data_IF_834891327740
#
_entry.id   IF_834891327740
#
_cell.length_a   1.000
_cell.length_b   1.000
_cell.length_c   1.000
_cell.angle_alpha   90.00
_cell.angle_beta   90.00
_cell.angle_gamma   90.00
#
_symmetry.space_group_name_H-M   'P 1'
#
loop_
_entity.id
_entity.type
_entity.pdbx_description
1 polymer ?
#
# COMPACT_ATOMS: atom_id res chain seq x y z
N UNK A 1 34.57 -1.52 20.83
CA UNK A 1 33.86 -0.67 19.75
C UNK A 1 32.47 -0.65 20.20
N UNK A 2 31.49 0.60 20.33
CA UNK A 2 30.65 0.56 20.63
C UNK A 2 29.70 0.24 19.22
N UNK A 3 28.18 -0.53 18.47
CA UNK A 3 28.28 -0.77 17.73
C UNK A 3 26.81 -0.05 17.62
N UNK A 4 26.56 1.52 17.87
CA UNK A 4 25.28 1.86 17.94
C UNK A 4 24.05 1.81 17.15
N UNK A 5 23.43 0.72 17.75
CA UNK A 5 22.03 0.32 17.02
C UNK A 5 21.46 1.47 16.01
N UNK A 6 21.18 2.14 15.11
CA UNK A 6 20.28 3.09 14.55
C UNK A 6 18.76 2.91 15.01
N UNK A 7 18.43 4.42 16.08
CA UNK A 7 17.57 4.74 16.48
C UNK A 7 16.33 4.16 15.30
N UNK A 8 15.11 3.85 16.00
CA UNK A 8 14.38 3.28 14.99
C UNK A 8 13.57 4.45 14.70
N UNK A 9 14.02 4.42 13.09
CA UNK A 9 13.65 5.62 12.21
C UNK A 9 11.96 5.30 12.02
N UNK A 10 11.37 6.23 12.67
CA UNK A 10 9.47 6.40 11.83
C UNK A 10 9.66 5.91 10.07
N UNK A 11 9.24 4.62 10.19
CA UNK A 11 8.86 3.82 8.45
C UNK A 11 7.86 5.41 8.02
N UNK A 12 8.55 6.38 6.89
CA UNK A 12 7.78 7.29 6.40
C UNK A 12 7.28 6.32 4.55
N UNK A 13 6.21 6.39 4.37
CA UNK A 13 5.40 6.08 2.99
C UNK A 13 4.85 6.94 1.94
N UNK A 14 4.88 6.84 1.19
CA UNK A 14 3.81 7.77 0.05
C UNK A 14 3.29 7.21 -0.91
N UNK A 15 2.34 7.34 -1.11
CA UNK A 15 1.08 6.51 -2.06
C UNK A 15 1.52 7.33 -3.55
N UNK A 16 2.06 6.42 -4.56
CA UNK A 16 1.96 6.98 -6.17
C UNK A 16 0.74 7.21 -6.82
N UNK A 17 0.93 8.17 -7.35
CA UNK A 17 -0.55 9.20 -7.80
C UNK A 17 -0.34 8.94 -9.29
N UNK A 18 0.81 8.84 -9.53
CA UNK A 18 1.43 8.84 -11.06
C UNK A 18 2.46 8.11 -11.74
N UNK A 19 2.73 7.31 -12.95
CA UNK A 19 3.93 6.76 -13.09
C UNK A 19 4.75 7.20 -14.32
N UNK A 20 4.31 8.27 -15.21
CA UNK A 20 4.83 8.76 -16.10
C UNK A 20 6.16 8.52 -15.91
N UNK A 21 6.41 8.06 -17.10
CA UNK A 21 8.05 7.95 -16.98
C UNK A 21 8.45 6.33 -16.32
N UNK A 22 7.90 5.82 -15.27
CA UNK A 22 8.64 4.91 -14.48
C UNK A 22 7.31 3.75 -14.38
N UNK A 23 6.77 3.44 -15.21
CA UNK A 23 5.70 2.45 -15.64
C UNK A 23 6.36 1.14 -15.27
N UNK A 24 7.67 0.50 -14.50
CA UNK A 24 8.34 -0.46 -14.14
C UNK A 24 8.85 -0.47 -12.96
N UNK A 25 8.92 0.55 -12.46
CA UNK A 25 9.11 1.05 -11.17
C UNK A 25 8.11 1.44 -10.22
N UNK A 26 7.47 1.98 -10.65
CA UNK A 26 5.82 2.52 -9.98
C UNK A 26 4.57 2.24 -10.69
N UNK A 27 3.35 1.63 -9.57
CA UNK A 27 2.57 1.15 -9.62
C UNK A 27 1.56 2.79 -9.07
N UNK A 28 1.10 2.95 -9.85
CA UNK A 28 -0.32 4.33 -9.09
C UNK A 28 -1.16 3.90 -8.20
N UNK A 29 -1.61 4.30 -7.20
CA UNK A 29 -2.37 3.48 -5.87
C UNK A 29 -1.57 2.61 -5.05
N UNK A 30 -0.35 2.29 -5.09
CA UNK A 30 0.66 1.31 -4.56
C UNK A 30 1.00 2.55 -3.39
N UNK A 31 1.27 2.11 -2.24
CA UNK A 31 2.16 2.17 -1.52
C UNK A 31 3.72 2.05 -1.65
N UNK A 32 4.86 3.10 -1.16
CA UNK A 32 6.09 2.75 -1.13
C UNK A 32 6.88 2.85 -0.21
N UNK A 33 7.84 2.39 0.38
CA UNK A 33 8.94 3.20 1.53
C UNK A 33 9.51 4.60 1.15
N UNK A 34 9.40 5.28 1.99
CA UNK A 34 10.49 6.74 1.86
C UNK A 34 11.67 6.44 2.39
N UNK A 35 12.69 6.73 2.09
CA UNK A 35 14.33 6.67 2.62
C UNK A 35 14.26 7.63 2.87
N UNK A 36 15.06 8.85 3.85
CA UNK A 36 15.26 10.00 4.13
C UNK A 36 16.71 10.23 3.62
N UNK A 37 16.38 11.22 2.52
CA UNK A 37 17.17 11.82 1.76
C UNK A 37 17.60 13.55 2.06
N UNK A 38 18.94 13.56 1.34
CA UNK A 38 18.63 15.45 1.37
C UNK A 38 18.40 15.68 -0.01
N UNK A 39 17.74 15.22 -1.18
CA UNK A 39 17.68 15.50 -2.40
C UNK A 39 15.74 15.63 -2.07
N UNK A 40 15.59 15.70 -0.77
CA UNK A 40 14.04 16.22 -0.48
C UNK A 40 14.13 17.70 -0.53
N UNK A 41 15.21 18.36 0.16
CA UNK A 41 15.44 19.83 -0.47
C UNK A 41 15.34 20.42 -1.50
N UNK A 42 14.94 19.12 -2.68
CA UNK A 42 14.90 19.26 -4.24
C UNK A 42 13.94 18.93 -4.78
N UNK A 43 13.12 18.48 -3.89
CA UNK A 43 11.24 18.16 -4.79
C UNK A 43 11.42 16.92 -4.88
N UNK A 44 12.70 15.83 -4.65
CA UNK A 44 12.58 14.31 -4.72
C UNK A 44 12.65 13.71 -3.00
N UNK A 45 12.19 12.56 -3.86
CA UNK A 45 12.03 11.39 -2.65
C UNK A 45 13.14 10.19 -3.56
N UNK A 46 13.20 9.50 -1.86
CA UNK A 46 13.99 8.25 -2.38
C UNK A 46 13.15 6.98 -1.96
N UNK A 47 12.91 6.30 -2.84
CA UNK A 47 11.86 5.00 -2.58
C UNK A 47 12.25 4.24 -3.12
N UNK A 48 11.90 3.10 -2.26
CA UNK A 48 11.88 1.38 -2.94
C UNK A 48 11.29 1.03 -3.66
N UNK A 49 11.32 1.02 -5.05
CA UNK A 49 10.50 0.69 -6.02
C UNK A 49 10.03 -0.80 -5.99
N UNK A 50 9.18 -1.39 -7.46
CA UNK A 50 8.35 -2.37 -7.40
C UNK A 50 9.60 -3.51 -7.87
N UNK A 51 10.74 -2.99 -7.79
CA UNK A 51 11.90 -4.20 -8.08
C UNK A 51 12.77 -4.66 -6.28
N UNK A 52 12.20 -3.15 -5.73
CA UNK A 52 12.90 -3.92 -4.47
C UNK A 52 14.45 -2.58 -4.34
N UNK A 53 14.73 -1.49 -5.53
CA UNK A 53 15.99 -0.64 -5.17
C UNK A 53 15.75 0.36 -5.04
N UNK A 54 16.04 0.76 -4.58
CA UNK A 54 16.21 2.46 -3.66
C UNK A 54 16.47 3.44 -4.84
N UNK A 55 15.02 4.46 -5.70
CA UNK A 55 16.19 5.39 -6.54
C UNK A 55 14.96 6.53 -6.22
N UNK A 56 15.50 7.86 -6.55
CA UNK A 56 15.13 9.12 -6.45
C UNK A 56 14.19 9.34 -7.94
N UNK A 57 12.86 9.69 -7.63
CA UNK A 57 11.65 10.36 -7.94
C UNK A 57 11.18 11.75 -7.36
N UNK A 58 10.92 12.43 -8.61
CA UNK A 58 9.62 13.37 -8.32
C UNK A 58 9.12 13.38 -7.19
N UNK A 59 8.76 14.08 -6.12
CA UNK A 59 7.62 14.45 -5.41
C UNK A 59 6.50 14.48 -5.63
N UNK A 60 5.99 14.85 -6.92
CA UNK A 60 4.85 15.11 -7.35
C UNK A 60 4.13 13.99 -7.46
N UNK A 61 4.65 12.79 -8.32
CA UNK A 61 4.08 11.50 -8.11
C UNK A 61 3.89 10.95 -6.81
N UNK A 62 3.65 11.37 -6.01
CA UNK A 62 3.35 11.16 -4.47
C UNK A 62 2.54 11.85 -4.06
N UNK A 63 1.84 11.43 -3.13
CA UNK A 63 0.59 11.80 -2.27
C UNK A 63 1.30 11.39 -0.93
N UNK A 64 2.11 12.13 -0.04
CA UNK A 64 2.44 12.27 1.28
C UNK A 64 1.62 11.38 2.34
N UNK A 65 2.09 10.10 3.33
CA UNK A 65 0.81 9.59 3.76
C UNK A 65 1.57 9.99 5.32
N UNK A 66 1.39 11.07 6.19
CA UNK A 66 1.43 11.49 7.45
C UNK A 66 1.04 11.10 8.49
N UNK A 67 -0.02 10.21 8.32
CA UNK A 67 -1.25 9.37 9.22
C UNK A 67 -1.73 8.24 8.56
N UNK A 68 -0.66 6.93 8.56
CA UNK A 68 -1.46 6.07 8.24
C UNK A 68 -2.60 5.24 8.44
N UNK A 69 -3.55 5.82 9.39
CA UNK A 69 -4.46 5.30 10.56
C UNK A 69 -5.39 5.87 9.66
N UNK A 70 -5.50 7.07 9.21
CA UNK A 70 -6.22 7.53 8.37
C UNK A 70 -6.86 6.76 7.11
N UNK A 71 -5.62 5.90 6.62
CA UNK A 71 -5.73 4.90 5.27
C UNK A 71 -6.45 3.75 5.25
N UNK A 72 -5.89 2.90 6.70
CA UNK A 72 -6.87 1.76 7.00
C UNK A 72 -7.93 1.15 7.10
N UNK A 73 -8.61 2.30 6.67
CA UNK A 73 -10.31 2.10 6.60
C UNK A 73 -10.38 1.68 4.73
N UNK A 74 -9.47 1.76 4.11
CA UNK A 74 -9.60 1.28 2.54
C UNK A 74 -8.62 1.01 2.28
N UNK A 75 -8.72 -0.60 1.89
CA UNK A 75 -8.57 -1.40 1.41
C UNK A 75 -8.76 -1.69 -0.39
N UNK A 76 -8.10 -0.92 -1.38
CA UNK A 76 -8.19 -1.55 -2.58
C UNK A 76 -7.51 -2.89 -3.13
N UNK A 77 -7.89 -3.82 -3.03
CA UNK A 77 -7.43 -5.44 -4.38
C UNK A 77 -7.87 -4.80 -5.14
N UNK A 78 -7.07 -5.49 -6.16
CA UNK A 78 -7.30 -6.19 -7.96
C UNK A 78 -7.42 -7.49 -7.44
N UNK A 79 -8.36 -8.06 -8.30
CA UNK A 79 -8.91 -9.27 -7.90
C UNK A 79 -9.03 -9.80 -9.97
N UNK A 80 -8.25 -10.64 -10.32
CA UNK A 80 -8.67 -11.15 -12.05
C UNK A 80 -9.77 -11.39 -11.76
N UNK A 81 -9.89 -11.26 -13.44
CA UNK A 81 -10.95 -11.95 -13.71
C UNK A 81 -12.11 -13.35 -14.04
N UNK A 82 -10.81 -13.67 -14.07
CA UNK A 82 -11.17 -15.30 -12.76
C UNK A 82 -11.59 -14.98 -11.42
N UNK A 83 -10.98 -15.06 -10.53
CA UNK A 83 -10.76 -14.64 -9.30
C UNK A 83 -12.54 -13.90 -8.46
N UNK A 84 -12.68 -12.97 -9.95
CA UNK A 84 -14.00 -12.34 -9.69
C UNK A 84 -15.24 -13.28 -9.72
N UNK A 85 -15.00 -13.98 -10.76
CA UNK A 85 -16.28 -14.77 -11.56
C UNK A 85 -16.14 -15.93 -10.12
N UNK A 86 -15.29 -16.89 -9.42
CA UNK A 86 -15.46 -17.64 -7.98
C UNK A 86 -16.02 -16.96 -7.21
N UNK A 87 -15.18 -15.61 -6.30
CA UNK A 87 -16.15 -14.64 -5.54
C UNK A 87 -17.82 -14.48 -5.60
N UNK A 88 -18.22 -14.39 -6.94
CA UNK A 88 -19.68 -13.95 -7.39
C UNK A 88 -20.25 -15.62 -7.28
N UNK A 89 -19.60 -16.75 -8.11
CA UNK A 89 -20.29 -17.76 -7.57
C UNK A 89 -20.14 -18.39 -6.48
N UNK A 90 -19.85 -18.16 -5.23
CA UNK A 90 -19.72 -18.65 -3.86
C UNK A 90 -20.52 -17.52 -3.21
N UNK A 91 -20.45 -16.10 -3.21
CA UNK A 91 -21.50 -15.14 -2.25
C UNK A 91 -22.58 -15.39 -3.17
N UNK A 92 -23.34 -15.63 -4.30
CA UNK A 92 -24.91 -16.25 -4.62
C UNK A 92 -25.39 -17.88 -4.15
N UNK A 93 -23.96 -18.59 -4.18
CA UNK A 93 -24.38 -20.09 -2.97
C UNK A 93 -24.77 -19.52 -1.98
N UNK A 94 -24.11 -19.04 -1.14
CA UNK A 94 -24.06 -18.42 0.52
C UNK A 94 -25.31 -17.26 0.66
N UNK A 95 -26.16 -17.03 -0.39
CA UNK A 95 -26.74 -15.99 -0.93
C UNK A 95 -26.34 -14.41 0.01
N UNK A 96 -25.17 -14.46 0.11
CA UNK A 96 -24.52 -13.00 0.56
C UNK A 96 -24.09 -12.49 -0.21
N UNK A 97 -23.66 -11.25 -0.41
CA UNK A 97 -22.89 -9.74 -1.21
C UNK A 97 -21.93 -10.41 -1.38
N UNK A 98 -21.07 -10.04 -2.43
CA UNK A 98 -19.87 -10.02 -2.90
C UNK A 98 -18.89 -9.47 -2.03
N UNK A 99 -19.30 -8.70 -1.44
CA UNK A 99 -18.74 -7.52 -0.35
C UNK A 99 -18.24 -8.32 1.02
N UNK A 100 -20.06 -8.87 1.70
CA UNK A 100 -20.02 -9.27 2.85
C UNK A 100 -18.98 -10.78 2.90
N UNK A 101 -18.57 -11.35 1.60
CA UNK A 101 -18.10 -12.62 1.52
C UNK A 101 -16.61 -12.41 1.76
N UNK A 102 -16.34 -11.21 1.03
CA UNK A 102 -14.72 -10.68 0.99
C UNK A 102 -14.16 -10.00 2.53
N UNK A 103 -15.20 -9.38 3.13
CA UNK A 103 -14.89 -9.51 4.84
C UNK A 103 -14.64 -10.09 5.47
N UNK A 104 -15.41 -11.29 5.28
CA UNK A 104 -15.29 -12.35 6.67
C UNK A 104 -13.96 -13.19 6.38
N UNK A 105 -13.71 -13.30 4.75
CA UNK A 105 -12.39 -13.73 4.19
C UNK A 105 -11.09 -12.85 4.92
N UNK A 106 -11.81 -11.58 4.37
CA UNK A 106 -10.16 -10.33 5.30
C UNK A 106 -10.16 -10.87 6.65
N UNK A 107 -11.50 -10.96 7.59
CA UNK A 107 -11.47 -11.14 9.10
C UNK A 107 -10.81 -12.61 9.27
N UNK A 108 -10.97 -13.54 8.74
CA UNK A 108 -10.46 -14.68 8.93
C UNK A 108 -8.94 -14.68 9.01
N UNK A 109 -8.49 -13.94 7.71
CA UNK A 109 -7.33 -14.52 7.19
C UNK A 109 -6.09 -13.01 7.42
N UNK A 110 -6.82 -11.87 8.15
CA UNK A 110 -5.80 -11.28 8.35
C UNK A 110 -5.69 -10.43 10.07
N UNK A 111 -6.11 -11.63 10.47
CA UNK A 111 -6.55 -10.92 12.49
C UNK A 111 -7.06 -9.45 12.78
N UNK A 112 -7.94 -8.87 11.68
CA UNK A 112 -8.53 -7.59 12.22
C UNK A 112 -9.36 -7.74 13.14
N UNK A 113 -8.66 -6.51 14.32
CA UNK A 113 -9.64 -5.93 15.90
C UNK A 113 -10.94 -5.89 15.19
N UNK A 114 -11.87 -6.45 15.81
CA UNK A 114 -13.45 -6.59 15.70
C UNK A 114 -13.45 -5.04 16.03
N UNK A 115 -14.37 -4.50 14.65
CA UNK A 115 -14.60 -2.96 15.10
C UNK A 115 -15.82 -2.73 15.43
N UNK A 116 -15.66 -1.97 16.38
CA UNK A 116 -16.68 -1.38 18.00
C UNK A 116 -17.54 -1.04 16.67
N UNK A 117 -18.86 -0.92 17.09
CA UNK A 117 -20.20 -0.62 16.81
C UNK A 117 -20.46 0.72 17.17
#
# INVERSE_FOLDING_TARGET
>A
MMTTVPQSQKQRFAKCIANDGYRLSLTPGQFYRVLPDKAEAHDMLRVVDNTGEDYLFDADLFENVNDLAGWLTDLTISVTVPMKATIRQIANQRGISMAALLREWIDERLDLPAMAS
#
